data_IF_779734696960
#
_entry.id   IF_779734696960
#
_cell.length_a   1.000
_cell.length_b   1.000
_cell.length_c   1.000
_cell.angle_alpha   90.00
_cell.angle_beta   90.00
_cell.angle_gamma   90.00
#
_symmetry.space_group_name_H-M   'P 1'
#
loop_
_entity.id
_entity.type
_entity.pdbx_description
1 polymer ?
#
# COMPACT_ATOMS: atom_id res chain seq x y z
N UNK A 1 8.74 -10.31 -7.39
CA UNK A 1 8.06 -9.72 -8.63
C UNK A 1 9.51 -9.07 -9.54
N UNK A 2 9.29 -8.59 -10.76
CA UNK A 2 10.72 -8.62 -11.51
C UNK A 2 10.89 -7.25 -11.68
N UNK A 3 12.12 -7.10 -10.53
CA UNK A 3 12.68 -5.89 -10.04
C UNK A 3 14.55 -5.64 -10.66
N UNK A 4 14.41 -4.84 -11.72
CA UNK A 4 15.84 -4.37 -12.06
C UNK A 4 16.24 -3.52 -11.00
N UNK A 5 17.59 -3.84 -10.70
CA UNK A 5 18.09 -2.96 -9.91
C UNK A 5 17.89 -1.52 -9.13
N UNK A 6 18.32 -0.69 -10.43
CA UNK A 6 17.91 0.74 -10.84
C UNK A 6 16.15 1.17 -10.38
N UNK A 7 15.69 0.33 -10.60
CA UNK A 7 13.87 0.39 -9.84
C UNK A 7 13.69 -0.04 -8.74
N UNK A 8 14.69 -1.05 -7.69
CA UNK A 8 14.09 -1.37 -6.82
C UNK A 8 14.08 -0.25 -5.35
N UNK A 9 13.32 -0.89 -5.05
CA UNK A 9 12.67 0.21 -3.80
C UNK A 9 13.24 -0.08 -2.90
N UNK A 10 14.54 0.02 -2.44
CA UNK A 10 15.54 -0.98 -1.34
C UNK A 10 15.04 -0.23 -0.44
N UNK A 11 15.03 -1.09 0.88
CA UNK A 11 15.25 -0.90 2.60
C UNK A 11 14.16 -1.17 2.93
N UNK A 12 13.78 -1.53 4.26
CA UNK A 12 12.36 -1.62 5.11
C UNK A 12 11.84 -0.54 4.85
N UNK A 13 12.37 0.50 5.64
CA UNK A 13 11.81 2.15 5.74
C UNK A 13 11.33 2.75 4.23
N UNK A 14 12.01 2.79 3.34
CA UNK A 14 11.20 3.16 2.04
C UNK A 14 9.97 1.73 1.88
N UNK A 15 10.11 0.93 2.05
CA UNK A 15 9.13 0.00 1.95
C UNK A 15 7.52 0.74 2.76
N UNK A 16 8.30 0.67 3.79
CA UNK A 16 7.00 1.18 5.29
C UNK A 16 6.58 2.58 4.83
N UNK A 17 7.48 3.37 4.21
CA UNK A 17 6.89 4.96 3.87
C UNK A 17 6.16 5.07 2.73
N UNK A 18 6.25 3.87 1.89
CA UNK A 18 5.38 3.73 0.42
C UNK A 18 3.95 2.53 0.77
N UNK A 19 3.86 1.85 1.91
CA UNK A 19 2.80 1.81 2.84
C UNK A 19 2.06 2.47 2.96
N UNK A 20 2.52 3.48 4.18
CA UNK A 20 1.89 4.11 5.02
C UNK A 20 1.15 5.49 3.78
N UNK A 21 2.08 5.44 2.97
CA UNK A 21 1.58 6.63 2.10
C UNK A 21 0.21 6.28 1.51
N UNK A 22 0.46 4.88 1.22
CA UNK A 22 -1.20 4.32 0.14
C UNK A 22 -1.48 3.09 0.81
N UNK A 23 -2.14 3.01 1.99
CA UNK A 23 -2.66 2.09 2.89
C UNK A 23 -3.63 1.43 2.65
N UNK A 24 -4.39 1.43 1.31
CA UNK A 24 -5.26 0.80 0.68
C UNK A 24 -4.90 -0.18 0.02
N UNK A 25 -4.73 -1.66 -0.12
CA UNK A 25 -4.03 -2.33 -0.05
C UNK A 25 -5.06 -3.68 -0.79
N UNK A 26 -4.06 -4.27 -1.89
CA UNK A 26 -5.12 -5.24 -2.81
C UNK A 26 -4.45 -6.81 -1.97
N UNK A 27 -5.59 -7.52 -1.18
CA UNK A 27 -4.61 -8.64 -0.59
C UNK A 27 -5.39 -9.63 -1.53
N UNK A 28 -4.25 -10.42 -1.48
CA UNK A 28 -5.05 -11.44 -2.51
C UNK A 28 -4.19 -13.10 -1.80
N UNK A 29 -5.11 -13.94 -1.57
CA UNK A 29 -4.85 -14.81 -1.03
C UNK A 29 -5.09 -16.00 -1.83
N UNK A 30 -5.16 -17.50 -1.80
CA UNK A 30 -5.74 -18.75 -2.27
C UNK A 30 -6.36 -19.66 -1.13
N UNK A 31 -7.61 -20.12 -1.45
CA UNK A 31 -8.44 -20.95 -0.93
C UNK A 31 -7.37 -22.53 -0.77
N UNK A 32 -8.17 -23.42 -0.30
CA UNK A 32 -7.49 -24.61 -0.52
C UNK A 32 -8.07 -25.80 -1.72
N UNK A 33 -8.60 -24.12 -2.52
CA UNK A 33 -9.37 -25.50 -3.69
C UNK A 33 -8.26 -25.04 -4.86
N UNK A 34 -7.30 -23.98 -4.19
CA UNK A 34 -6.27 -23.24 -5.20
C UNK A 34 -6.93 -22.13 -5.75
N UNK A 35 -8.14 -21.65 -5.69
CA UNK A 35 -8.55 -20.61 -6.28
C UNK A 35 -8.25 -19.13 -5.64
N UNK A 36 -8.14 -17.83 -6.48
CA UNK A 36 -7.28 -17.08 -6.14
C UNK A 36 -8.68 -16.30 -5.59
N UNK A 37 -8.79 -15.18 -4.85
CA UNK A 37 -9.70 -14.27 -3.84
C UNK A 37 -8.52 -12.71 -4.03
N UNK A 38 -9.13 -11.52 -4.60
CA UNK A 38 -8.97 -10.45 -4.53
C UNK A 38 -9.48 -9.75 -3.67
N UNK A 39 -9.39 -9.14 -2.52
CA UNK A 39 -9.93 -8.25 -1.41
C UNK A 39 -9.15 -6.88 -1.51
N UNK A 40 -9.81 -5.83 -1.37
CA UNK A 40 -9.55 -4.58 -1.33
C UNK A 40 -9.75 -3.71 -0.12
N UNK A 41 -8.80 -3.77 0.83
CA UNK A 41 -9.12 -3.31 2.43
C UNK A 41 -7.89 -2.33 2.80
N UNK A 42 -8.10 -1.64 3.61
CA UNK A 42 -6.76 -0.70 4.20
C UNK A 42 -6.17 -1.59 5.49
N UNK A 43 -4.56 -1.60 5.31
CA UNK A 43 -4.44 -2.48 6.12
C UNK A 43 -2.74 -1.44 6.93
N UNK A 44 -3.00 -1.28 8.05
CA UNK A 44 -2.19 -0.87 8.75
C UNK A 44 -1.08 -1.32 9.08
N UNK A 45 0.18 -1.20 8.65
CA UNK A 45 1.74 -1.66 9.06
C UNK A 45 1.71 -1.00 10.86
N UNK A 46 1.79 -2.16 11.36
CA UNK A 46 2.70 -2.38 12.89
C UNK A 46 4.20 -3.10 12.72
N UNK A 47 5.41 -1.87 12.31
CA UNK A 47 6.55 -2.26 12.15
C UNK A 47 7.08 -2.93 13.54
N UNK A 48 7.75 -3.73 13.19
CA UNK A 48 8.27 -4.55 14.41
C UNK A 48 9.31 -3.48 14.62
N UNK A 49 9.63 -4.43 16.23
CA UNK A 49 10.35 -3.13 17.07
C UNK A 49 11.64 -3.29 16.97
N UNK A 50 12.29 -4.85 16.63
CA UNK A 50 13.63 -5.12 16.43
C UNK A 50 13.67 -5.74 14.49
N UNK A 51 14.85 -6.00 15.14
CA UNK A 51 15.32 -6.43 13.65
C UNK A 51 15.06 -8.08 13.14
N UNK A 52 15.32 -8.78 14.86
CA UNK A 52 14.23 -10.20 15.20
C UNK A 52 12.78 -10.71 15.33
N UNK A 53 12.12 -9.30 14.87
CA UNK A 53 10.71 -9.56 14.73
C UNK A 53 9.99 -9.13 12.92
N UNK A 54 8.77 -9.68 13.10
CA UNK A 54 8.46 -9.98 11.57
C UNK A 54 7.21 -8.18 11.75
N UNK A 55 7.51 -7.35 10.61
CA UNK A 55 6.06 -6.50 10.40
C UNK A 55 5.11 -7.18 10.32
N UNK A 56 4.21 -6.34 10.84
CA UNK A 56 2.59 -6.85 11.27
C UNK A 56 1.99 -6.32 10.10
N UNK A 57 0.88 -6.49 9.19
CA UNK A 57 -0.08 -5.85 8.75
C UNK A 57 -1.36 -6.03 9.33
N UNK A 58 -2.25 -4.74 9.72
CA UNK A 58 -3.56 -5.18 10.40
C UNK A 58 -4.73 -4.05 9.45
N UNK A 59 -5.73 -4.73 9.10
CA UNK A 59 -7.34 -4.53 8.60
C UNK A 59 -8.23 -5.54 9.42
N UNK A 60 -9.46 -5.26 8.72
CA UNK A 60 -10.30 -5.86 8.80
C UNK A 60 -11.39 -5.93 7.81
N UNK A 61 -11.91 -7.39 7.09
CA UNK A 61 -13.02 -7.16 6.53
C UNK A 61 -14.77 -8.11 7.31
N UNK A 62 -15.77 -7.23 6.50
CA UNK A 62 -17.15 -7.71 6.30
C UNK A 62 -16.85 -9.58 7.28
N UNK A 63 -18.02 -9.87 8.33
CA UNK A 63 -17.95 -11.20 8.54
C UNK A 63 -18.71 -12.03 7.21
N UNK A 64 -18.96 -11.60 6.53
CA UNK A 64 -19.91 -12.49 5.55
C UNK A 64 -18.97 -12.40 4.13
N UNK A 65 -17.89 -12.08 4.09
CA UNK A 65 -16.62 -11.97 2.97
C UNK A 65 -16.39 -13.72 3.33
N UNK A 66 -16.06 -14.04 1.86
CA UNK A 66 -15.92 -15.53 1.49
C UNK A 66 -14.46 -15.66 2.09
N UNK A 67 -13.53 -14.72 2.11
CA UNK A 67 -12.56 -15.17 2.62
C UNK A 67 -12.28 -15.39 4.29
N UNK A 68 -13.71 -15.00 5.29
CA UNK A 68 -13.74 -15.13 6.58
C UNK A 68 -13.78 -16.72 6.95
N UNK A 69 -15.36 -16.92 5.93
CA UNK A 69 -15.62 -18.40 6.22
C UNK A 69 -13.94 -19.54 5.65
N UNK A 70 -13.57 -19.18 4.49
CA UNK A 70 -11.97 -20.00 4.68
C UNK A 70 -11.41 -20.34 5.12
N UNK A 71 -10.77 -19.72 5.93
CA UNK A 71 -9.65 -19.75 6.77
C UNK A 71 -10.37 -20.02 8.28
N UNK A 72 -11.44 -19.73 8.69
CA UNK A 72 -12.13 -20.27 10.05
C UNK A 72 -12.52 -22.07 10.11
N UNK A 73 -12.08 -22.58 8.67
CA UNK A 73 -12.43 -24.30 8.99
C UNK A 73 -11.17 -24.38 9.41
N UNK A 74 -10.25 -24.36 10.06
CA UNK A 74 -9.00 -24.68 10.72
C UNK A 74 -7.66 -24.23 9.77
N UNK A 75 -7.39 -23.45 8.65
CA UNK A 75 -6.42 -22.50 7.86
C UNK A 75 -6.06 -21.37 8.51
N UNK A 76 -5.58 -21.43 9.66
CA UNK A 76 -4.58 -20.16 9.81
C UNK A 76 -3.42 -20.20 9.74
N UNK A 77 -2.72 -19.56 9.08
CA UNK A 77 -1.14 -19.26 8.60
C UNK A 77 -1.39 -19.46 6.59
N UNK A 78 -2.29 -18.89 5.96
CA UNK A 78 -2.36 -19.07 4.86
C UNK A 78 -1.20 -17.91 4.26
N UNK A 79 -1.14 -18.40 3.04
CA UNK A 79 0.21 -17.14 2.34
C UNK A 79 -0.68 -16.44 1.69
N UNK A 80 -0.10 -15.40 1.87
CA UNK A 80 -1.09 -13.80 1.59
C UNK A 80 -0.53 -12.77 0.59
N UNK A 81 -0.28 -12.34 -0.32
CA UNK A 81 -0.26 -11.14 -0.71
C UNK A 81 -0.30 -9.85 -0.84
N UNK A 82 -0.15 -9.11 -0.28
CA UNK A 82 -0.77 -8.02 0.39
C UNK A 82 0.35 -7.01 -0.79
N UNK A 83 -0.33 -5.95 -2.09
CA UNK A 83 -0.43 -5.08 -2.69
C UNK A 83 -0.74 -3.75 -2.34
N UNK A 84 0.34 -2.73 -2.23
CA UNK A 84 0.51 -1.21 -1.69
C UNK A 84 0.42 -0.74 -3.29
N UNK A 85 -0.65 -0.24 -3.59
CA UNK A 85 -0.29 1.04 -4.85
C UNK A 85 0.31 2.31 -4.86
N UNK A 86 1.28 2.99 -4.99
CA UNK A 86 1.47 4.08 -4.97
C UNK A 86 1.13 4.89 -6.27
N UNK A 87 1.40 6.19 -6.28
CA UNK A 87 1.47 6.67 -7.66
C UNK A 87 1.57 6.35 -8.88
N UNK A 88 1.62 6.70 -9.82
CA UNK A 88 1.31 5.62 -11.24
C UNK A 88 1.33 6.55 -12.08
N UNK A 89 1.51 7.15 -13.63
CA UNK A 89 1.35 7.81 -14.75
C UNK A 89 1.61 7.10 -15.88
N UNK A 90 1.33 7.40 -17.03
CA UNK A 90 2.15 7.42 -18.58
C UNK A 90 2.41 8.91 -18.80
N UNK A 91 3.72 7.88 -19.38
CA UNK A 91 5.21 9.29 -19.03
C UNK A 91 4.81 9.33 -20.88
N UNK A 92 4.39 10.20 -21.51
CA UNK A 92 4.86 10.98 -22.79
C UNK A 92 5.52 11.03 -23.23
N UNK A 93 6.72 10.74 -24.32
CA UNK A 93 7.98 11.47 -24.90
C UNK A 93 7.57 12.86 -25.02
N UNK A 94 6.25 13.37 -25.47
CA UNK A 94 6.72 14.78 -25.67
C UNK A 94 7.34 15.74 -25.21
N UNK A 95 7.53 15.07 -23.08
CA UNK A 95 7.88 15.61 -21.96
C UNK A 95 9.55 16.15 -22.74
N UNK A 96 9.78 15.02 -23.15
CA UNK A 96 11.36 14.55 -23.10
C UNK A 96 12.09 15.76 -24.00
N UNK A 97 13.24 16.14 -23.90
CA UNK A 97 13.87 17.32 -25.03
C UNK A 97 14.72 16.76 -25.73
N UNK A 98 15.09 15.52 -25.89
CA UNK A 98 15.77 14.42 -26.58
C UNK A 98 14.29 13.93 -27.92
N UNK A 99 12.89 14.50 -27.57
CA UNK A 99 12.43 13.99 -28.44
C UNK A 99 12.48 15.33 -29.94
N UNK A 100 12.78 16.43 -29.58
CA UNK A 100 13.20 17.78 -30.42
C UNK A 100 14.52 17.12 -30.80
N UNK A 101 15.63 17.12 -30.28
CA UNK A 101 16.41 16.61 -30.75
C UNK A 101 16.60 15.49 -31.17
N UNK A 102 16.63 14.22 -31.04
CA UNK A 102 16.28 12.98 -32.01
C UNK A 102 15.27 12.16 -32.45
N UNK A 103 14.32 12.78 -31.86
CA UNK A 103 13.40 11.41 -31.73
C UNK A 103 13.30 10.03 -30.81
N UNK A 104 14.55 9.30 -30.43
CA UNK A 104 14.66 8.17 -30.35
C UNK A 104 14.38 8.19 -28.93
N UNK A 105 13.17 8.25 -28.50
CA UNK A 105 12.36 8.32 -26.95
C UNK A 105 11.00 7.53 -27.41
N UNK A 106 10.30 6.60 -25.96
CA UNK A 106 9.45 5.90 -26.34
C UNK A 106 8.40 6.37 -24.86
N UNK A 107 7.20 6.07 -25.36
CA UNK A 107 6.33 6.18 -24.12
C UNK A 107 6.80 5.18 -23.04
N UNK A 108 6.07 5.52 -21.56
CA UNK A 108 6.15 4.34 -19.97
C UNK A 108 5.72 4.75 -19.28
N UNK A 109 5.28 3.54 -18.85
CA UNK A 109 4.24 3.81 -17.31
C UNK A 109 5.18 3.84 -16.09
N UNK A 110 5.37 4.68 -15.08
CA UNK A 110 6.31 5.17 -14.37
C UNK A 110 5.12 4.48 -13.06
N UNK A 111 5.60 4.06 -12.00
CA UNK A 111 5.11 3.55 -10.97
C UNK A 111 5.63 3.44 -10.02
N UNK A 112 5.06 3.20 -8.44
CA UNK A 112 5.76 2.62 -7.05
C UNK A 112 4.67 1.77 -6.36
N UNK A 113 5.31 0.41 -6.42
CA UNK A 113 4.36 -0.48 -5.49
C UNK A 113 5.15 -1.14 -4.33
N UNK A 114 4.27 -1.72 -3.42
CA UNK A 114 5.12 -2.64 -2.21
C UNK A 114 3.91 -3.72 -2.52
N UNK A 115 5.70 -5.29 -2.91
CA UNK A 115 4.33 -6.61 -2.18
C UNK A 115 4.93 -6.83 -1.00
N UNK A 116 3.72 -7.14 -0.08
CA UNK A 116 4.03 -8.01 1.17
C UNK A 116 3.50 -9.11 1.11
N UNK A 117 4.70 -10.16 1.00
CA UNK A 117 4.41 -11.55 1.09
C UNK A 117 4.56 -11.77 2.82
N UNK A 118 3.40 -12.77 3.07
CA UNK A 118 3.24 -13.05 4.51
C UNK A 118 2.25 -14.30 4.57
N UNK A 119 1.96 -14.47 5.98
CA UNK A 119 1.06 -15.67 6.45
C UNK A 119 -0.09 -14.91 7.10
N UNK A 120 -1.50 -14.94 6.68
CA UNK A 120 -2.23 -14.42 7.51
C UNK A 120 -3.07 -15.01 8.50
N UNK A 121 -3.84 -14.34 8.86
CA UNK A 121 -4.56 -15.17 10.30
C UNK A 121 -5.95 -14.44 10.50
N UNK A 122 -6.91 -15.02 10.86
CA UNK A 122 -8.37 -14.11 11.48
C UNK A 122 -8.28 -13.86 12.53
N UNK A 123 -8.69 -12.59 13.01
CA UNK A 123 -8.49 -12.50 14.80
C UNK A 123 -10.12 -12.12 15.15
N UNK A 124 -10.94 -12.61 15.38
CA UNK A 124 -12.42 -12.91 16.24
C UNK A 124 -12.23 -12.48 17.61
N UNK A 125 -11.11 -11.28 18.08
CA UNK A 125 -11.58 -10.75 19.33
C UNK A 125 -12.01 -9.56 19.28
N UNK A 126 -13.16 -9.56 20.45
CA UNK A 126 -13.69 -8.11 20.17
C UNK A 126 -12.59 -6.59 20.50
N UNK A 127 -12.07 -7.16 22.19
CA UNK A 127 -11.00 -6.20 22.23
C UNK A 127 -10.09 -5.74 20.94
N UNK A 128 -9.25 -6.99 20.28
CA UNK A 128 -8.12 -6.58 18.83
C UNK A 128 -8.96 -5.57 18.12
N UNK A 129 -10.13 -6.05 17.78
CA UNK A 129 -11.25 -5.12 16.54
C UNK A 129 -11.10 -4.25 17.33
N UNK A 130 -11.83 -3.40 18.62
CA UNK A 130 -11.52 -2.53 19.19
C UNK A 130 -10.72 -1.42 18.31
N UNK A 131 -9.38 -2.05 19.41
CA UNK A 131 -8.24 -1.43 19.33
C UNK A 131 -7.81 -1.11 17.46
N UNK A 132 -8.26 -2.13 17.03
CA UNK A 132 -7.54 -1.93 15.57
C UNK A 132 -8.51 -0.90 14.63
N UNK A 133 -10.09 -0.58 15.00
CA UNK A 133 -10.52 0.62 14.30
C UNK A 133 -10.50 2.16 15.15
N UNK A 134 -10.40 1.29 16.21
CA UNK A 134 -9.24 3.18 17.02
C UNK A 134 -8.36 3.23 16.00
N UNK A 135 -6.90 2.64 15.72
CA UNK A 135 -5.89 2.96 15.28
C UNK A 135 -6.28 3.13 13.36
N UNK A 136 -7.49 2.72 13.03
CA UNK A 136 -7.58 3.18 11.75
C UNK A 136 -8.17 4.13 11.81
N UNK A 137 -9.42 4.63 12.65
CA UNK A 137 -9.94 5.94 13.07
C UNK A 137 -8.44 6.99 13.29
N UNK A 138 -7.74 6.89 13.93
CA UNK A 138 -6.74 7.78 14.49
C UNK A 138 -6.11 8.03 13.43
N UNK A 139 -5.77 7.20 12.15
CA UNK A 139 -4.89 7.17 11.13
C UNK A 139 -5.42 8.35 10.12
N UNK A 140 -6.75 7.81 9.43
CA UNK A 140 -7.30 8.77 8.71
C UNK A 140 -7.92 10.19 9.26
N UNK A 141 -8.29 10.37 10.36
CA UNK A 141 -9.01 11.32 11.02
C UNK A 141 -7.87 12.46 11.78
N UNK A 142 -6.95 11.78 12.38
CA UNK A 142 -5.74 12.53 12.80
C UNK A 142 -5.37 14.42 12.37
N UNK A 143 -5.54 14.30 10.63
CA UNK A 143 -5.58 15.67 10.28
C UNK A 143 -6.41 16.71 10.37
N UNK A 144 -7.45 16.40 10.89
CA UNK A 144 -8.31 17.00 10.54
C UNK A 144 -8.81 17.95 11.32
N UNK A 145 -9.48 19.11 11.35
CA UNK A 145 -9.92 20.11 12.25
C UNK A 145 -10.35 19.73 13.68
N UNK A 146 -11.35 19.23 13.41
CA UNK A 146 -12.07 17.95 14.00
C UNK A 146 -12.28 16.55 13.60
N UNK A 147 -11.43 15.92 14.25
CA UNK A 147 -11.28 14.40 14.47
C UNK A 147 -12.52 13.82 15.36
N UNK A 148 -12.93 12.58 14.20
CA UNK A 148 -13.91 11.43 14.25
C UNK A 148 -13.27 10.75 15.32
N UNK A 149 -13.62 10.26 16.73
CA UNK A 149 -13.27 9.31 17.55
C UNK A 149 -14.02 7.99 17.81
N UNK A 150 -13.78 6.81 18.09
CA UNK A 150 -14.74 5.92 18.03
C UNK A 150 -15.54 6.00 19.20
N UNK A 151 -14.92 6.69 20.45
CA UNK A 151 -15.68 6.74 21.19
C UNK A 151 -16.73 8.33 21.16
N UNK A 152 -16.94 8.81 20.09
CA UNK A 152 -17.78 9.45 19.59
C UNK A 152 -19.68 8.78 19.63
N UNK A 153 -19.69 7.81 19.41
CA UNK A 153 -20.49 7.04 18.78
C UNK A 153 -20.69 5.96 20.31
N UNK A 154 -22.41 5.32 20.31
CA UNK A 154 -22.32 4.74 21.84
C UNK A 154 -22.01 3.03 21.30
N UNK A 155 -21.42 3.48 23.13
CA UNK A 155 -20.96 1.92 22.85
C UNK A 155 -21.30 0.04 22.82
N UNK A 156 -22.93 0.21 23.16
CA UNK A 156 -23.02 -0.70 22.15
C UNK A 156 -23.61 -0.97 20.90
N UNK A 157 -23.52 -0.28 20.20
CA UNK A 157 -23.13 0.31 18.77
C UNK A 157 -21.89 -0.12 18.02
N UNK A 158 -21.01 0.39 18.54
CA UNK A 158 -19.78 0.41 18.20
C UNK A 158 -19.45 -1.39 18.68
N UNK A 159 -20.15 -2.02 19.75
CA UNK A 159 -19.50 -3.52 19.44
C UNK A 159 -20.80 -4.14 19.13
N UNK A 160 -21.64 -3.75 18.59
CA UNK A 160 -22.43 -4.45 17.07
C UNK A 160 -21.98 -4.52 16.04
N UNK A 161 -21.38 -3.26 15.68
CA UNK A 161 -20.09 -3.42 13.91
C UNK A 161 -19.00 -3.90 14.44
N UNK A 162 -18.41 -4.18 15.58
CA UNK A 162 -17.25 -4.94 15.41
C UNK A 162 -17.23 -6.48 15.38
N UNK A 163 -18.77 -6.70 15.99
CA UNK A 163 -19.33 -8.18 15.91
C UNK A 163 -19.58 -8.25 14.35
N UNK A 164 -19.91 -7.22 13.03
CA UNK A 164 -20.18 -7.31 11.91
C UNK A 164 -18.82 -7.79 11.10
N UNK A 165 -17.30 -7.36 11.68
CA UNK A 165 -16.10 -7.74 11.23
C UNK A 165 -15.65 -8.80 11.66
N UNK A 166 -14.42 -9.27 10.91
CA UNK A 166 -13.30 -10.16 11.70
C UNK A 166 -11.81 -9.88 10.74
N UNK A 167 -10.88 -9.81 11.89
CA UNK A 167 -9.54 -8.69 11.75
C UNK A 167 -9.13 -9.63 11.00
N UNK A 168 -8.18 -8.94 10.28
CA UNK A 168 -7.11 -9.30 8.97
C UNK A 168 -5.80 -9.08 9.75
N UNK A 169 -4.92 -10.22 10.22
CA UNK A 169 -3.48 -9.68 10.55
C UNK A 169 -2.42 -10.50 9.98
N UNK A 170 -1.40 -10.09 8.92
CA UNK A 170 -0.26 -10.39 8.44
C UNK A 170 1.01 -10.56 8.65
N UNK A 171 1.46 -11.48 8.87
CA UNK A 171 2.97 -11.58 9.40
C UNK A 171 4.05 -11.56 8.22
N UNK A 172 4.24 -10.42 8.42
CA UNK A 172 5.08 -9.99 6.80
C UNK A 172 6.78 -11.09 6.58
N UNK A 173 6.71 -11.58 5.90
CA UNK A 173 7.65 -12.72 5.99
C UNK A 173 8.84 -12.17 4.45
N UNK A 174 8.36 -11.03 3.62
CA UNK A 174 9.10 -10.59 2.52
C UNK A 174 8.52 -9.39 2.26
N UNK A 175 9.15 -8.08 2.18
CA UNK A 175 8.97 -6.86 1.42
C UNK A 175 9.45 -6.80 0.06
N UNK A 176 9.07 -6.91 -0.62
CA UNK A 176 9.39 -5.95 -2.33
C UNK A 176 8.83 -4.88 -3.11
N UNK A 177 9.96 -3.89 -3.11
CA UNK A 177 9.64 -2.56 -3.42
C UNK A 177 9.69 -2.04 -4.65
N UNK A 178 9.24 -1.88 -5.36
CA UNK A 178 9.67 -1.79 -6.85
C UNK A 178 9.34 0.00 -7.08
N UNK A 179 9.72 1.11 -7.57
CA UNK A 179 9.81 2.39 -8.24
C UNK A 179 10.33 2.33 -9.47
N UNK A 180 9.57 2.27 -10.64
CA UNK A 180 10.00 2.38 -12.01
C UNK A 180 9.55 3.78 -11.91
N UNK A 181 10.50 4.89 -11.92
CA UNK A 181 10.62 6.72 -12.22
C UNK A 181 11.32 7.34 -13.07
N UNK A 182 12.07 6.10 -14.40
CA UNK A 182 12.48 7.07 -15.11
C UNK A 182 13.99 7.39 -14.32
N UNK A 183 14.26 6.62 -13.02
CA UNK A 183 15.90 7.92 -12.46
C UNK A 183 17.21 7.22 -13.12
N UNK A 184 17.19 6.52 -13.74
CA UNK A 184 18.09 6.07 -15.03
C UNK A 184 18.38 7.40 -16.35
N UNK A 185 17.44 8.05 -16.37
CA UNK A 185 17.73 9.33 -17.15
C UNK A 185 17.84 10.37 -17.00
N UNK A 186 18.82 11.09 -17.76
CA UNK A 186 19.68 12.38 -17.34
C UNK A 186 18.66 13.81 -16.16
N UNK A 187 18.79 14.37 -15.14
CA UNK A 187 18.22 15.32 -14.42
C UNK A 187 17.34 16.11 -15.48
N UNK A 188 17.62 16.46 -16.28
CA UNK A 188 16.60 17.39 -17.27
C UNK A 188 15.74 16.87 -17.33
N UNK A 189 15.56 15.29 -18.32
CA UNK A 189 14.76 14.67 -18.57
C UNK A 189 13.85 14.26 -17.02
N UNK A 190 13.68 13.82 -15.95
CA UNK A 190 13.47 13.91 -14.80
C UNK A 190 12.49 14.92 -14.36
N UNK A 191 13.34 16.15 -14.42
CA UNK A 191 12.72 17.88 -14.37
C UNK A 191 11.31 17.61 -15.01
N UNK A 192 11.56 17.39 -16.68
CA UNK A 192 10.67 17.91 -17.56
C UNK A 192 9.25 16.38 -17.03
N UNK A 193 9.48 15.61 -16.51
CA UNK A 193 8.47 14.48 -16.57
C UNK A 193 8.05 15.58 -15.29
N UNK A 194 8.54 15.33 -13.91
CA UNK A 194 7.79 16.20 -12.65
C UNK A 194 7.33 17.50 -13.47
N UNK A 195 7.58 18.59 -14.34
CA UNK A 195 7.17 19.42 -14.65
C UNK A 195 5.46 19.28 -15.37
N UNK A 196 5.70 17.82 -16.62
CA UNK A 196 4.17 17.43 -16.92
C UNK A 196 3.64 16.78 -16.06
N UNK A 197 3.85 15.90 -15.26
CA UNK A 197 3.09 15.55 -14.47
C UNK A 197 1.94 16.40 -13.61
N UNK A 198 2.87 17.61 -13.08
CA UNK A 198 2.24 18.43 -12.52
C UNK A 198 1.21 19.36 -13.10
N UNK A 199 2.02 20.17 -14.55
CA UNK A 199 1.14 20.90 -14.98
C UNK A 199 0.05 20.23 -16.20
N UNK A 200 0.33 19.19 -16.39
CA UNK A 200 -0.49 18.70 -17.34
C UNK A 200 -1.83 17.32 -17.02
N UNK A 201 -0.97 16.82 -16.10
CA UNK A 201 -1.83 15.83 -15.29
C UNK A 201 -2.47 16.02 -13.91
N UNK A 202 -1.97 17.54 -13.26
CA UNK A 202 -2.90 17.43 -12.04
C UNK A 202 -2.02 16.49 -10.97
N UNK A 203 -1.27 16.28 -10.94
CA UNK A 203 -0.53 15.87 -9.57
C UNK A 203 0.36 16.88 -8.27
N UNK A 204 0.11 16.36 -7.41
CA UNK A 204 1.03 17.35 -6.42
C UNK A 204 2.53 16.95 -6.66
N UNK A 205 3.30 17.89 -5.59
CA UNK A 205 5.01 17.78 -5.74
C UNK A 205 5.40 16.68 -5.43
N UNK A 206 4.94 15.87 -4.91
CA UNK A 206 5.33 14.39 -3.55
C UNK A 206 5.17 13.21 -4.72
N UNK A 207 3.95 13.43 -5.44
CA UNK A 207 3.65 12.32 -6.84
C UNK A 207 4.32 12.53 -7.70
N UNK A 208 4.63 13.78 -8.34
CA UNK A 208 5.67 14.17 -9.12
C UNK A 208 7.14 13.64 -9.03
N UNK A 209 7.56 14.19 -8.14
CA UNK A 209 8.50 14.08 -7.33
C UNK A 209 8.67 12.41 -7.61
N UNK A 210 7.90 11.43 -6.75
CA UNK A 210 7.90 10.01 -6.81
C UNK A 210 7.57 9.76 -7.87
N UNK A 211 7.07 10.00 -9.24
CA UNK A 211 6.99 9.33 -10.48
C UNK A 211 8.17 10.36 -11.58
N UNK A 212 8.84 11.42 -11.22
CA UNK A 212 9.56 11.95 -12.11
C UNK A 212 11.00 11.10 -11.60
N UNK A 213 11.31 10.34 -10.63
CA UNK A 213 12.60 9.90 -10.25
C UNK A 213 12.96 11.16 -9.44
N UNK A 214 12.76 12.19 -9.28
CA UNK A 214 13.98 12.83 -8.29
C UNK A 214 13.62 12.96 -6.63
N UNK A 215 14.81 13.43 -6.18
CA UNK A 215 15.51 12.61 -4.91
C UNK A 215 14.16 13.21 -3.94
N UNK A 216 13.25 12.27 -2.89
CA UNK A 216 12.56 13.18 -2.08
C UNK A 216 13.52 13.75 -0.96
N UNK A 217 12.79 15.09 -0.85
CA UNK A 217 13.59 16.08 0.15
C UNK A 217 13.58 15.14 1.53
N UNK A 218 14.53 14.56 2.60
CA UNK A 218 14.51 14.18 3.68
C UNK A 218 13.65 14.87 4.51
#
# INVERSE_FOLDING_TARGET
MYQPPQFRLDGRVECHRAIEAAPFATLVTRDASGELSADHLPLLLAPAGDESSSDVLRGHIARANPLARHLASGADDVEALAIFHGPQAYITPSWYPAKQEHGKVVPTWNYQVVHAHGRLRLIDDARWLHELVTALTERFEDERESPWRVGDAPDDYIAAMCRAIVGVEIRVERLEGKRKASQHRPLEERRAIHRGLRDEYGYDDGDAACLGGMPTRG
#
